data_IF_870626137423
#
_entry.id   IF_870626137423
#
_cell.length_a   1.000
_cell.length_b   1.000
_cell.length_c   1.000
_cell.angle_alpha   90.00
_cell.angle_beta   90.00
_cell.angle_gamma   90.00
#
_symmetry.space_group_name_H-M   'P 1'
#
loop_
_entity.id
_entity.type
_entity.pdbx_description
1 polymer ?
#
# COMPACT_ATOMS: atom_id res chain seq x y z
N UNK A 1 -10.85 -3.24 -15.47
CA UNK A 1 -10.98 -1.81 -14.95
C UNK A 1 -9.40 -1.58 -14.90
N UNK A 2 -8.59 -2.41 -13.55
CA UNK A 2 -7.12 -1.69 -13.15
C UNK A 2 -5.94 -1.96 -14.35
N UNK A 3 -6.31 -2.28 -15.14
CA UNK A 3 -5.24 -2.38 -16.39
C UNK A 3 -5.75 -0.85 -17.35
N UNK A 4 -6.39 -0.14 -16.92
CA UNK A 4 -6.62 1.36 -17.55
C UNK A 4 -6.15 2.03 -16.65
N UNK A 5 -6.33 2.00 -15.51
CA UNK A 5 -5.56 3.12 -14.81
C UNK A 5 -3.95 3.26 -14.89
N UNK A 6 -3.21 1.91 -14.76
CA UNK A 6 -1.66 1.71 -15.27
C UNK A 6 -1.40 2.07 -16.60
N UNK A 7 -2.03 1.36 -17.31
CA UNK A 7 -1.96 2.12 -19.22
C UNK A 7 -2.37 3.28 -18.85
N UNK A 8 -2.92 4.17 -18.60
CA UNK A 8 -3.58 5.52 -18.50
C UNK A 8 -2.31 6.35 -18.38
N UNK A 9 -1.66 6.01 -16.81
CA UNK A 9 -0.48 6.40 -15.97
C UNK A 9 0.82 6.54 -17.48
N UNK A 10 1.12 5.16 -18.31
CA UNK A 10 1.80 4.59 -18.65
C UNK A 10 1.71 5.64 -20.11
N UNK A 11 0.28 5.99 -20.49
CA UNK A 11 0.79 6.63 -21.58
C UNK A 11 0.64 8.13 -21.28
N UNK A 12 0.07 8.73 -20.01
CA UNK A 12 0.32 9.67 -19.98
C UNK A 12 2.15 10.24 -19.72
N UNK A 13 2.55 9.42 -19.42
CA UNK A 13 4.18 9.44 -19.10
C UNK A 13 5.31 8.95 -19.94
N UNK A 14 4.40 8.96 -21.33
CA UNK A 14 5.06 7.65 -22.41
C UNK A 14 7.02 8.37 -22.47
N UNK A 15 7.22 9.43 -21.81
CA UNK A 15 8.35 9.90 -22.04
C UNK A 15 9.29 9.29 -21.07
N UNK A 16 8.97 8.60 -19.80
CA UNK A 16 9.38 7.69 -18.56
C UNK A 16 9.43 6.12 -19.28
N UNK A 17 8.17 5.82 -20.14
CA UNK A 17 8.44 4.45 -19.90
C UNK A 17 8.53 4.45 -21.93
N UNK A 18 9.26 3.28 -22.18
CA UNK A 18 9.56 2.87 -23.65
C UNK A 18 8.35 2.52 -23.77
N UNK A 19 8.09 2.98 -25.34
CA UNK A 19 6.73 2.67 -25.91
C UNK A 19 6.76 0.97 -26.39
N UNK A 20 7.51 -0.24 -26.17
CA UNK A 20 7.50 -1.34 -25.42
C UNK A 20 7.31 -1.98 -24.55
N UNK A 21 6.95 -1.29 -23.60
CA UNK A 21 6.14 -1.61 -22.49
C UNK A 21 4.31 -2.13 -23.04
N UNK A 22 3.78 -0.89 -23.36
CA UNK A 22 2.36 -0.51 -23.37
C UNK A 22 1.81 -1.61 -24.19
N UNK A 23 2.31 -2.74 -24.86
CA UNK A 23 2.05 -4.24 -25.30
C UNK A 23 2.36 -5.54 -24.56
N UNK A 24 3.32 -5.42 -23.90
CA UNK A 24 3.72 -6.41 -22.82
C UNK A 24 2.56 -6.83 -22.33
N UNK A 25 2.22 -7.85 -21.86
CA UNK A 25 1.88 -8.33 -20.46
C UNK A 25 2.44 -8.31 -19.57
N UNK A 26 2.58 -7.49 -18.90
CA UNK A 26 3.26 -7.27 -17.60
C UNK A 26 3.06 -8.10 -16.29
N UNK A 27 2.25 -9.13 -16.39
CA UNK A 27 1.47 -10.13 -15.51
C UNK A 27 2.32 -11.02 -15.86
N UNK A 28 3.11 -11.47 -16.86
CA UNK A 28 3.66 -12.96 -17.46
C UNK A 28 4.57 -13.43 -15.87
N UNK A 29 4.34 -14.55 -15.51
CA UNK A 29 5.09 -15.06 -14.73
C UNK A 29 6.22 -14.17 -13.77
N UNK A 30 7.52 -13.98 -14.42
CA UNK A 30 9.00 -13.14 -13.76
C UNK A 30 8.21 -11.57 -13.50
N UNK A 31 7.42 -11.27 -13.86
CA UNK A 31 6.85 -9.63 -13.39
C UNK A 31 5.70 -10.06 -11.94
N UNK A 32 5.03 -11.42 -12.08
CA UNK A 32 4.22 -11.63 -10.91
C UNK A 32 4.69 -11.53 -9.41
N UNK A 33 6.08 -11.97 -9.22
CA UNK A 33 6.93 -11.39 -8.08
C UNK A 33 7.18 -10.26 -8.05
N UNK A 34 7.83 -9.91 -8.76
CA UNK A 34 7.73 -8.54 -8.42
C UNK A 34 7.08 -7.36 -8.31
N UNK A 35 5.59 -7.95 -8.99
CA UNK A 35 4.47 -6.87 -8.61
C UNK A 35 4.21 -7.07 -6.82
N UNK A 36 4.02 -8.14 -6.60
CA UNK A 36 4.11 -8.48 -5.46
C UNK A 36 4.96 -8.02 -3.89
N UNK A 37 6.03 -7.75 -4.50
CA UNK A 37 6.75 -7.13 -3.70
C UNK A 37 6.43 -5.54 -3.38
N UNK A 38 6.18 -5.10 -4.57
CA UNK A 38 5.76 -3.31 -4.89
C UNK A 38 4.78 -3.30 -4.53
N UNK A 39 3.85 -3.85 -4.56
CA UNK A 39 2.08 -4.13 -3.30
C UNK A 39 2.90 -4.09 -2.18
N UNK A 40 3.53 -4.88 -1.97
CA UNK A 40 3.97 -5.06 -0.39
C UNK A 40 4.63 -3.93 0.19
N UNK A 41 5.59 -3.41 -0.59
CA UNK A 41 6.49 -1.99 -0.39
C UNK A 41 5.71 -1.27 -0.54
N UNK A 42 4.17 -0.83 -1.30
CA UNK A 42 3.22 0.30 -1.12
C UNK A 42 2.73 -0.17 0.23
N UNK A 43 2.15 -1.11 1.03
CA UNK A 43 1.67 -1.03 1.92
C UNK A 43 2.39 -0.64 3.15
N UNK A 44 3.92 -1.24 3.27
CA UNK A 44 4.91 -1.01 4.36
C UNK A 44 4.31 0.87 4.33
N UNK A 45 4.91 1.68 2.97
CA UNK A 45 4.95 2.52 2.47
C UNK A 45 3.83 3.67 3.21
N UNK A 46 2.64 2.90 3.31
CA UNK A 46 0.94 3.31 3.28
C UNK A 46 1.03 3.33 5.08
N UNK A 47 1.37 2.31 5.57
CA UNK A 47 1.35 2.16 6.96
C UNK A 47 2.36 2.58 7.87
N UNK A 48 3.04 3.51 7.45
CA UNK A 48 4.34 4.47 7.71
C UNK A 48 3.96 6.03 7.32
N UNK A 49 3.03 6.32 6.61
CA UNK A 49 2.35 7.39 6.37
C UNK A 49 3.70 7.73 4.82
N UNK A 50 4.62 7.29 4.70
CA UNK A 50 5.72 7.81 3.89
C UNK A 50 4.90 7.56 1.94
N UNK A 51 5.31 8.70 1.63
CA UNK A 51 5.35 8.66 0.02
C UNK A 51 6.72 8.62 -0.70
N UNK A 52 7.88 8.23 0.54
CA UNK A 52 8.98 7.91 -0.05
C UNK A 52 9.55 6.55 0.11
N UNK A 53 10.32 5.99 -1.00
CA UNK A 53 10.83 4.48 -0.90
C UNK A 53 12.55 4.47 -1.36
N UNK A 54 13.08 3.79 -0.32
CA UNK A 54 14.63 3.99 -0.42
C UNK A 54 15.40 2.83 -1.64
N UNK A 55 16.04 3.89 -2.61
CA UNK A 55 16.95 2.84 -3.40
C UNK A 55 17.07 1.61 -3.02
N UNK A 56 17.44 1.18 -1.96
CA UNK A 56 17.86 0.17 -1.62
C UNK A 56 16.74 -0.55 -1.18
N UNK A 57 15.85 -0.41 -1.13
CA UNK A 57 14.73 -1.65 -0.79
C UNK A 57 14.29 -2.05 -1.84
N UNK A 58 14.48 -1.25 -3.07
CA UNK A 58 13.66 -1.48 -4.62
C UNK A 58 15.11 -2.44 -5.62
N UNK A 59 16.54 -2.12 -5.07
CA UNK A 59 17.58 -3.05 -5.06
C UNK A 59 17.32 -4.26 -4.72
N UNK A 60 17.26 -4.74 -3.55
CA UNK A 60 16.42 -6.12 -2.92
C UNK A 60 15.53 -6.60 -3.53
N UNK A 61 14.49 -6.16 -4.26
CA UNK A 61 13.60 -6.97 -5.27
C UNK A 61 13.76 -6.87 -6.38
N UNK A 62 14.88 -6.28 -7.23
CA UNK A 62 14.71 -6.14 -8.48
C UNK A 62 16.33 -6.59 -8.76
N UNK A 63 17.13 -6.34 -8.57
CA UNK A 63 18.77 -7.04 -9.06
C UNK A 63 19.48 -5.80 -9.91
N UNK A 64 19.28 -6.79 -10.95
CA UNK A 64 19.69 -6.34 -12.43
C UNK A 64 18.84 -5.48 -13.26
N UNK A 65 17.81 -6.14 -13.02
CA UNK A 65 16.21 -4.48 -13.91
C UNK A 65 16.22 -3.87 -13.10
N UNK A 66 17.03 -3.32 -12.08
CA UNK A 66 16.36 -2.08 -11.63
C UNK A 66 16.24 -0.69 -12.51
N UNK A 67 16.25 -0.21 -13.27
CA UNK A 67 15.72 0.50 -14.42
C UNK A 67 14.40 0.65 -15.15
N UNK A 68 14.28 -1.41 -15.78
CA UNK A 68 12.82 -1.37 -16.23
C UNK A 68 11.83 -0.92 -15.26
N UNK A 69 12.27 -1.59 -14.14
CA UNK A 69 10.95 -1.57 -13.11
C UNK A 69 10.63 -0.58 -12.56
N UNK A 70 11.85 0.58 -12.22
CA UNK A 70 11.63 1.93 -12.30
C UNK A 70 10.40 2.40 -12.90
N UNK A 71 10.62 2.00 -14.48
CA UNK A 71 9.49 2.46 -15.71
C UNK A 71 8.21 1.83 -15.01
N UNK A 72 7.75 0.51 -14.87
CA UNK A 72 6.95 -0.50 -15.05
C UNK A 72 6.27 0.30 -13.78
N UNK A 73 6.80 0.36 -12.66
CA UNK A 73 6.11 0.85 -11.36
C UNK A 73 5.88 2.44 -11.13
N UNK A 74 6.09 2.95 -12.53
CA UNK A 74 6.63 4.66 -12.20
C UNK A 74 7.24 5.35 -11.36
N UNK A 75 8.20 4.55 -10.64
CA UNK A 75 9.24 5.07 -9.71
C UNK A 75 9.74 6.10 -10.11
N UNK A 76 9.81 7.32 -9.69
CA UNK A 76 10.39 8.97 -9.86
C UNK A 76 11.78 9.03 -8.84
N UNK A 77 13.18 8.82 -9.43
CA UNK A 77 14.16 9.68 -8.00
C UNK A 77 13.82 11.02 -8.46
N UNK A 78 14.52 11.60 -6.49
CA UNK A 78 14.30 12.65 -6.11
C UNK A 78 15.13 13.33 -6.77
N UNK A 79 16.05 13.17 -6.98
CA UNK A 79 17.53 14.05 -7.55
C UNK A 79 17.40 13.40 -9.10
N UNK A 80 17.86 14.15 -10.13
CA UNK A 80 17.36 13.47 -11.43
C UNK A 80 19.45 12.79 -11.86
N UNK A 81 20.19 13.09 -10.71
CA UNK A 81 21.20 12.18 -11.33
C UNK A 81 21.43 11.43 -11.59
N UNK A 82 21.74 10.41 -12.67
CA UNK A 82 21.80 9.23 -13.66
C UNK A 82 22.98 8.58 -13.53
N UNK A 83 23.83 8.68 -12.42
CA UNK A 83 25.07 8.02 -12.42
C UNK A 83 24.13 6.64 -11.41
N UNK A 84 25.02 5.66 -11.63
CA UNK A 84 24.34 4.37 -11.33
C UNK A 84 24.71 3.98 -10.06
N UNK A 85 25.90 4.49 -9.36
CA UNK A 85 26.16 4.65 -7.58
C UNK A 85 25.15 5.39 -6.96
N UNK A 86 24.57 6.54 -7.64
CA UNK A 86 23.73 7.68 -6.77
C UNK A 86 21.91 7.49 -6.74
N UNK A 87 21.87 6.12 -7.61
CA UNK A 87 20.25 5.54 -7.86
C UNK A 87 19.96 4.70 -6.62
N UNK A 88 21.14 4.05 -5.92
CA UNK A 88 20.87 3.41 -4.87
C UNK A 88 20.61 4.36 -3.68
N UNK A 89 21.56 5.21 -3.59
CA UNK A 89 20.98 6.49 -2.19
C UNK A 89 20.03 7.27 -2.42
N UNK A 90 19.46 7.31 -3.45
CA UNK A 90 18.47 8.10 -3.95
C UNK A 90 16.93 7.59 -3.33
N UNK A 91 16.02 8.51 -2.97
CA UNK A 91 14.72 8.75 -2.59
C UNK A 91 13.94 8.51 -3.69
N UNK A 92 12.86 7.31 -3.69
CA UNK A 92 11.91 7.28 -5.15
C UNK A 92 10.67 7.61 -4.54
N UNK A 93 9.65 8.36 -5.50
CA UNK A 93 8.26 8.30 -4.83
C UNK A 93 7.91 7.49 -5.75
N UNK A 94 6.42 7.00 -6.01
CA UNK A 94 5.30 6.90 -6.97
C UNK A 94 5.28 8.30 -7.79
N UNK A 95 4.78 8.01 -9.23
CA UNK A 95 4.87 9.23 -10.29
C UNK A 95 3.45 9.67 -9.68
N UNK A 96 2.32 9.31 -8.88
CA UNK A 96 0.93 9.85 -8.29
C UNK A 96 1.45 8.51 -6.78
N UNK A 97 0.68 9.34 -5.50
CA UNK A 97 0.32 8.78 -4.16
C UNK A 97 -1.27 7.91 -4.87
N UNK A 98 -2.08 7.84 -5.77
CA UNK A 98 -3.09 7.14 -6.01
C UNK A 98 -2.31 5.78 -6.78
N UNK A 99 -1.39 5.81 -7.12
CA UNK A 99 -0.42 4.66 -7.81
C UNK A 99 -0.10 4.15 -6.06
N UNK A 100 0.41 4.77 -5.36
CA UNK A 100 0.69 4.36 -4.00
C UNK A 100 -0.16 3.14 -3.54
N UNK A 101 -1.54 3.63 -3.58
CA UNK A 101 -2.79 3.66 -2.95
C UNK A 101 -3.98 2.45 -3.24
N UNK A 102 -3.23 2.60 -5.09
CA UNK A 102 -3.32 1.13 -5.79
C UNK A 102 -3.12 0.13 -5.94
N UNK A 103 -1.40 0.23 -5.44
CA UNK A 103 -0.72 -1.47 -5.07
C UNK A 103 -1.20 -1.70 -3.80
N UNK A 104 -1.27 -0.62 -2.97
CA UNK A 104 -1.74 -1.17 -1.30
C UNK A 104 -3.28 -1.65 -1.11
N UNK A 105 -3.79 -1.23 -1.95
CA UNK A 105 -5.04 -1.95 -2.30
C UNK A 105 -5.20 -3.56 -2.71
N UNK A 106 -4.14 -3.54 -3.44
CA UNK A 106 -4.04 -4.62 -3.71
C UNK A 106 -3.24 -5.83 -3.26
N UNK A 107 -2.85 -5.21 -2.50
CA UNK A 107 -1.97 -6.13 -1.38
C UNK A 107 -2.43 -5.96 -0.30
N UNK A 108 -3.42 -5.88 0.37
CA UNK A 108 -4.75 -5.70 0.94
C UNK A 108 -5.16 -7.06 0.63
N UNK A 109 -6.03 -6.68 -0.46
CA UNK A 109 -6.68 -7.92 -1.18
C UNK A 109 -6.57 -8.97 -1.66
N UNK A 110 -5.06 -9.43 -2.27
CA UNK A 110 -3.83 -10.77 -2.43
C UNK A 110 -4.20 -11.13 -0.89
N UNK A 111 -4.01 -10.72 0.19
CA UNK A 111 -3.37 -11.25 1.96
C UNK A 111 -4.80 -11.83 2.18
N UNK A 112 -5.61 -11.14 2.10
CA UNK A 112 -6.78 -11.64 2.50
C UNK A 112 -7.57 -12.70 1.95
N UNK A 113 -7.21 -12.88 0.14
CA UNK A 113 -7.86 -13.92 -0.32
C UNK A 113 -6.91 -14.86 -0.42
N UNK A 114 -5.55 -14.94 0.33
CA UNK A 114 -4.52 -15.88 0.43
C UNK A 114 -4.67 -16.85 1.60
N UNK A 115 -4.74 -17.89 0.97
CA UNK A 115 -4.77 -19.40 2.25
C UNK A 115 -3.64 -19.38 2.67
N UNK A 116 -2.26 -18.22 2.76
CA UNK A 116 -1.05 -18.53 3.15
C UNK A 116 -0.92 -17.33 4.65
N UNK A 117 0.35 -17.72 4.91
CA UNK A 117 0.93 -17.13 6.58
C UNK A 117 0.01 -16.26 7.16
N UNK A 118 -0.53 -16.60 8.52
CA UNK A 118 -1.52 -16.11 9.39
C UNK A 118 -1.10 -14.92 9.58
N UNK A 119 0.55 -14.74 9.77
CA UNK A 119 1.14 -13.37 10.41
C UNK A 119 0.73 -12.25 9.57
N UNK A 120 1.32 -12.35 8.29
CA UNK A 120 0.87 -11.50 7.35
C UNK A 120 -1.15 -10.94 7.07
N UNK A 121 -1.60 -12.03 7.23
CA UNK A 121 -2.92 -12.12 7.22
C UNK A 121 -3.58 -11.15 8.65
N UNK A 122 -2.94 -11.15 9.87
CA UNK A 122 -3.27 -10.87 10.62
C UNK A 122 -3.05 -8.93 10.79
N UNK A 123 -1.64 -8.74 10.31
CA UNK A 123 -0.70 -7.54 10.00
C UNK A 123 -1.98 -6.85 9.11
N UNK A 124 -2.63 -7.12 7.99
CA UNK A 124 -3.75 -6.42 7.27
C UNK A 124 -4.61 -6.52 8.27
N UNK A 125 -5.08 -7.39 9.06
CA UNK A 125 -6.41 -7.08 9.96
C UNK A 125 -5.95 -6.13 10.35
N UNK A 126 -5.41 -6.29 11.23
CA UNK A 126 -5.01 -5.21 12.42
C UNK A 126 -5.05 -3.49 12.21
N UNK A 127 -4.18 -3.42 10.41
CA UNK A 127 -3.62 -2.22 9.82
C UNK A 127 -5.21 -1.90 9.65
N UNK A 128 -6.48 -2.46 9.16
CA UNK A 128 -7.60 -2.01 8.99
C UNK A 128 -8.02 -1.69 9.76
N UNK A 129 -8.20 -2.55 10.93
CA UNK A 129 -9.19 -2.04 12.31
C UNK A 129 -8.40 -0.50 13.12
N UNK A 130 -6.86 -0.74 12.98
CA UNK A 130 -6.40 0.81 13.38
C UNK A 130 -6.56 1.81 12.68
N UNK A 131 -6.58 1.93 11.20
CA UNK A 131 -6.65 2.74 10.40
C UNK A 131 -8.28 3.22 9.30
N UNK A 132 -9.03 2.49 9.81
CA UNK A 132 -10.58 2.66 9.57
C UNK A 132 -10.91 3.87 9.61
N UNK A 133 -10.64 4.70 10.60
CA UNK A 133 -10.99 6.05 10.86
C UNK A 133 -9.99 6.99 9.77
N UNK A 134 -8.50 6.82 9.40
CA UNK A 134 -7.67 7.40 9.08
C UNK A 134 -8.06 7.90 7.42
N UNK A 135 -8.48 9.57 7.59
CA UNK A 135 -9.00 10.32 6.08
C UNK A 135 -7.84 10.01 5.31
N UNK A 136 -6.83 9.71 5.59
CA UNK A 136 -5.63 9.77 4.71
C UNK A 136 -5.27 8.50 3.93
N UNK A 137 -6.51 6.81 4.52
CA UNK A 137 -6.62 6.11 3.48
C UNK A 137 -7.62 6.06 2.95
N UNK A 138 -8.76 6.88 2.89
CA UNK A 138 -9.89 6.83 2.39
C UNK A 138 -9.89 5.96 0.90
N UNK A 139 -9.19 6.77 0.13
CA UNK A 139 -8.72 6.73 -1.31
C UNK A 139 -8.26 4.82 -1.55
N UNK A 140 -7.59 4.92 -0.68
CA UNK A 140 -7.13 3.45 -0.80
C UNK A 140 -8.21 2.34 -0.41
N UNK A 141 -8.60 2.45 0.51
CA UNK A 141 -10.11 1.88 0.70
C UNK A 141 -11.17 1.75 -0.43
N UNK A 142 -11.32 2.73 -0.61
CA UNK A 142 -12.17 3.02 -1.50
C UNK A 142 -11.80 2.33 -2.95
N UNK A 143 -10.64 2.22 -3.38
CA UNK A 143 -9.98 1.09 -4.20
C UNK A 143 -9.51 -0.42 -4.15
N UNK A 144 -9.75 -0.48 -2.81
CA UNK A 144 -9.65 -1.60 -2.47
C UNK A 144 -11.54 -2.46 -2.90
N UNK A 145 -12.60 -1.62 -2.63
CA UNK A 145 -14.32 -1.95 -3.05
C UNK A 145 -13.84 -1.97 -4.05
N UNK A 146 -13.20 -0.99 -5.28
CA UNK A 146 -13.31 -1.05 -6.70
C UNK A 146 -12.55 -2.27 -7.07
N UNK A 147 -11.65 -2.98 -6.37
CA UNK A 147 -10.73 -3.81 -7.46
C UNK A 147 -11.41 -4.88 -6.56
N UNK A 148 -12.37 -5.38 -5.41
CA UNK A 148 -12.76 -6.56 -5.01
C UNK A 148 -14.86 -6.48 -5.65
N UNK A 149 -14.57 -7.02 -6.63
CA UNK A 149 -15.53 -6.85 -7.31
C UNK A 149 -16.71 -8.44 -7.20
N UNK A 150 -16.06 -9.39 -6.27
CA UNK A 150 -16.26 -10.77 -6.16
C UNK A 150 -15.76 -11.41 -4.89
N UNK A 151 -16.85 -10.78 -3.83
CA UNK A 151 -17.30 -11.75 -2.48
C UNK A 151 -16.31 -12.61 -1.77
N UNK A 152 -14.80 -12.76 -2.43
CA UNK A 152 -13.80 -13.50 -1.51
C UNK A 152 -13.32 -13.38 -0.35
N UNK A 153 -13.09 -12.02 0.23
CA UNK A 153 -12.37 -11.14 0.79
C UNK A 153 -13.13 -10.07 1.61
N UNK A 154 -14.31 -9.34 0.87
CA UNK A 154 -14.98 -8.59 1.58
C UNK A 154 -15.50 -8.92 3.14
N UNK A 155 -15.70 -9.91 3.49
CA UNK A 155 -16.22 -10.28 4.77
C UNK A 155 -15.60 -10.13 5.60
N UNK A 156 -14.15 -10.77 5.74
CA UNK A 156 -13.04 -10.37 6.37
C UNK A 156 -12.72 -8.90 6.42
N UNK A 157 -12.82 -7.82 5.35
CA UNK A 157 -12.58 -6.39 5.32
C UNK A 157 -13.67 -6.22 6.22
N UNK A 158 -14.80 -6.35 5.93
CA UNK A 158 -15.95 -5.93 6.62
C UNK A 158 -15.90 -6.28 8.20
N UNK A 159 -15.41 -7.49 8.49
CA UNK A 159 -15.26 -7.87 10.16
C UNK A 159 -14.02 -6.63 10.76
N UNK A 160 -13.28 -6.90 9.95
CA UNK A 160 -12.10 -5.37 10.58
C UNK A 160 -12.74 -4.22 10.76
N UNK A 161 -13.74 -3.92 9.69
CA UNK A 161 -13.82 -2.31 9.81
C UNK A 161 -14.72 -2.40 11.15
N UNK A 162 -15.65 -3.80 11.36
CA UNK A 162 -17.05 -3.53 12.04
C UNK A 162 -16.34 -4.30 13.53
N UNK A 163 -15.23 -4.67 14.30
CA UNK A 163 -14.00 -4.59 14.97
C UNK A 163 -14.77 -3.73 15.62
N UNK A 164 -14.17 -3.58 17.57
CA UNK A 164 -14.32 -2.68 18.16
C UNK A 164 -13.56 -1.00 17.98
N UNK A 165 -14.59 0.11 17.88
CA UNK A 165 -13.74 1.43 17.82
C UNK A 165 -12.67 1.43 19.24
N UNK A 166 -11.35 1.76 18.57
CA UNK A 166 -10.33 2.38 20.02
C UNK A 166 -10.54 2.66 20.56
N UNK A 167 -11.67 4.05 19.78
CA UNK A 167 -12.56 4.99 21.21
C UNK A 167 -13.25 4.60 21.90
N UNK A 168 -13.77 3.13 21.62
CA UNK A 168 -14.51 2.66 22.62
C UNK A 168 -13.90 1.83 23.74
N UNK A 169 -12.71 1.56 23.77
CA UNK A 169 -11.75 1.04 24.18
C UNK A 169 -10.85 1.83 25.40
N UNK A 170 -10.85 2.82 24.78
CA UNK A 170 -10.50 4.38 25.19
C UNK A 170 -11.45 5.11 26.34
N UNK A 171 -13.14 5.04 25.85
CA UNK A 171 -13.58 5.69 26.80
C UNK A 171 -14.78 4.66 28.02
N UNK A 172 -14.11 2.98 27.65
CA UNK A 172 -14.01 2.44 28.87
C UNK A 172 -12.81 2.07 29.53
N UNK A 173 -11.71 2.33 28.94
CA UNK A 173 -10.67 2.82 29.98
C UNK A 173 -10.58 3.88 30.68
N UNK A 174 -10.86 5.25 30.37
CA UNK A 174 -11.25 6.57 31.23
C UNK A 174 -12.36 6.35 31.71
N UNK A 175 -13.65 5.44 31.65
CA UNK A 175 -14.62 5.02 32.86
C UNK A 175 -14.40 4.39 33.87
N UNK A 176 -13.53 3.55 33.54
CA UNK A 176 -12.97 2.74 34.26
C UNK A 176 -11.68 3.73 35.51
N UNK A 177 -11.02 4.65 35.35
CA UNK A 177 -10.39 5.43 35.65
C UNK A 177 -11.47 6.03 36.12
N UNK A 178 -12.20 7.06 35.86
CA UNK A 178 -13.41 7.72 36.23
C UNK A 178 -13.73 7.28 37.75
N UNK A 179 -14.29 5.76 38.04
CA UNK A 179 -15.01 5.12 38.49
C UNK A 179 -13.57 4.88 39.43
N UNK A 180 -12.50 5.06 39.57
CA UNK A 180 -11.66 4.86 40.46
C UNK A 180 -11.20 6.25 41.38
N UNK A 181 -12.03 7.40 40.97
CA UNK A 181 -11.77 8.55 41.64
C UNK A 181 -13.00 8.62 42.80
N UNK A 182 -13.08 9.05 43.78
CA UNK A 182 -13.96 8.84 44.92
C UNK A 182 -14.72 10.68 44.41
N UNK A 183 -16.49 10.28 44.19
CA UNK A 183 -16.95 11.60 43.66
C UNK A 183 -17.06 12.44 44.62
N UNK A 184 -15.91 13.57 44.25
CA UNK A 184 -15.79 14.56 45.30
C UNK A 184 -14.66 15.38 45.35
N UNK A 185 -13.61 15.01 44.66
CA UNK A 185 -12.03 15.49 44.47
C UNK A 185 -12.44 16.32 43.17
N UNK A 186 -12.54 17.62 43.14
CA UNK A 186 -12.88 18.87 42.16
C UNK A 186 -10.35 18.91 41.81
N UNK A 187 -10.26 19.02 40.57
CA UNK A 187 -9.08 19.86 41.01
C UNK A 187 -9.15 21.25 41.31
#
# INVERSE_FOLDING_TARGET
>A
MCDYLLRRYLLKFDYLCNSALIGRDIYQEPNALVFEHFEHLAFEATKEHRFTINGHEIKKIVGLQFRSVLQIFLLIPKTQDDSSSLLLENVYYFVHRSFQEYLCARYIIRILKSSCSTEHKKEVIQFITHEKYNRHLRDTFCLFFELENFNLCIDQFWLAVDSEPRDLVGLRHCSRIAQWFPKGTCL
#
